data_IF_592857166281
#
_entry.id   IF_592857166281
#
_cell.length_a   1.000
_cell.length_b   1.000
_cell.length_c   1.000
_cell.angle_alpha   90.00
_cell.angle_beta   90.00
_cell.angle_gamma   90.00
#
_symmetry.space_group_name_H-M   'P 1'
#
loop_
_entity.id
_entity.type
_entity.pdbx_description
1 polymer ?
#
# COMPACT_ATOMS: atom_id res chain seq x y z
N UNK A 1 33.93 -6.27 -2.49
CA UNK A 1 33.35 -5.01 -2.80
C UNK A 1 32.85 -5.31 -3.93
N UNK A 2 31.36 -5.62 -3.75
CA UNK A 2 30.27 -5.56 -5.09
C UNK A 2 29.35 -4.14 -4.84
N UNK A 3 28.87 -3.34 -5.58
CA UNK A 3 28.88 -1.86 -5.33
C UNK A 3 27.08 -2.90 -5.77
N UNK A 4 25.87 -2.15 -4.97
CA UNK A 4 24.73 -2.06 -5.63
C UNK A 4 24.26 -1.30 -6.70
N UNK A 5 23.70 -1.87 -7.74
CA UNK A 5 23.48 -1.03 -8.74
C UNK A 5 22.28 0.17 -8.79
N UNK A 6 22.77 1.09 -9.12
CA UNK A 6 21.15 1.95 -8.86
C UNK A 6 20.73 2.27 -9.36
N UNK A 7 20.01 1.21 -9.77
CA UNK A 7 18.19 1.24 -10.54
C UNK A 7 17.21 0.86 -9.39
N UNK A 8 17.77 1.01 -8.47
CA UNK A 8 16.38 0.61 -7.14
C UNK A 8 15.66 1.82 -6.74
N UNK A 9 16.68 2.89 -7.12
CA UNK A 9 16.16 4.06 -6.01
C UNK A 9 16.28 5.05 -7.06
N UNK A 10 15.72 4.86 -7.96
CA UNK A 10 15.01 5.81 -8.86
C UNK A 10 13.59 5.54 -9.92
N UNK A 11 12.55 5.96 -9.08
CA UNK A 11 11.32 6.23 -8.77
C UNK A 11 10.76 6.66 -7.91
N UNK A 12 11.28 8.04 -7.16
CA UNK A 12 10.58 9.10 -6.36
C UNK A 12 9.00 9.42 -7.10
N UNK A 13 8.31 8.93 -6.75
CA UNK A 13 7.08 9.54 -7.78
C UNK A 13 6.32 11.12 -7.00
N UNK A 14 6.85 11.44 -5.56
CA UNK A 14 6.33 12.46 -5.34
C UNK A 14 7.75 13.45 -4.94
N UNK A 15 8.17 14.48 -6.39
CA UNK A 15 8.42 15.92 -5.68
C UNK A 15 7.26 16.43 -4.97
N UNK A 16 7.94 17.82 -3.97
CA UNK A 16 7.37 18.48 -2.81
C UNK A 16 6.41 19.66 -3.95
N UNK A 17 5.67 20.05 -4.15
CA UNK A 17 4.22 19.13 -3.65
C UNK A 17 3.23 19.27 -5.10
N UNK A 18 3.32 18.51 -6.16
CA UNK A 18 2.40 18.35 -7.05
C UNK A 18 1.18 18.78 -6.60
N UNK A 19 0.06 19.51 -6.69
CA UNK A 19 -1.20 19.57 -6.53
C UNK A 19 -1.58 18.36 -6.63
N UNK A 20 -2.86 17.71 -5.50
CA UNK A 20 -3.11 16.48 -5.24
C UNK A 20 -4.88 16.60 -6.57
N UNK A 21 -4.23 15.77 -7.84
CA UNK A 21 -4.27 16.27 -9.22
C UNK A 21 -5.14 15.07 -9.15
N UNK A 22 -6.00 14.44 -8.94
CA UNK A 22 -6.71 12.56 -8.81
C UNK A 22 -5.84 11.99 -9.86
N UNK A 23 -4.76 11.62 -10.10
CA UNK A 23 -4.09 10.47 -10.97
C UNK A 23 -5.16 9.89 -12.18
N UNK A 24 -5.23 10.14 -12.81
CA UNK A 24 -5.93 9.75 -14.73
C UNK A 24 -5.32 8.35 -14.53
N UNK A 25 -5.57 7.33 -13.86
CA UNK A 25 -4.43 5.96 -13.95
C UNK A 25 -5.83 5.47 -14.80
N UNK A 26 -5.42 4.54 -16.01
CA UNK A 26 -6.52 3.88 -17.02
C UNK A 26 -7.06 2.95 -16.29
N UNK A 27 -6.65 2.39 -15.15
CA UNK A 27 -7.16 1.76 -14.49
C UNK A 27 -7.47 1.13 -12.92
N UNK A 28 -7.80 2.15 -12.07
CA UNK A 28 -8.71 1.30 -11.08
C UNK A 28 -10.11 2.38 -11.40
N UNK A 29 -10.84 2.47 -12.09
CA UNK A 29 -11.83 3.44 -12.53
C UNK A 29 -13.35 3.32 -12.22
N UNK A 30 -13.39 1.93 -11.22
CA UNK A 30 -14.89 1.55 -10.97
C UNK A 30 -15.65 1.82 -9.82
N UNK A 31 -14.31 2.40 -8.56
CA UNK A 31 -14.06 3.48 -7.84
C UNK A 31 -14.21 4.62 -7.79
N UNK A 32 -14.01 5.17 -9.01
CA UNK A 32 -13.69 6.80 -9.46
C UNK A 32 -14.86 7.27 -10.51
N UNK A 33 -15.01 6.48 -11.40
CA UNK A 33 -15.65 6.76 -12.68
C UNK A 33 -17.24 6.53 -13.02
N UNK A 34 -18.20 7.30 -12.68
CA UNK A 34 -19.87 7.17 -12.90
C UNK A 34 -20.32 7.00 -11.76
N UNK A 35 -21.89 7.25 -12.23
CA UNK A 35 -22.98 6.80 -11.10
C UNK A 35 -22.91 5.97 -9.83
N UNK A 36 -21.45 5.03 -9.83
CA UNK A 36 -21.42 3.50 -8.89
C UNK A 36 -20.32 3.62 -8.35
N UNK A 37 -19.55 5.21 -8.15
CA UNK A 37 -18.15 5.09 -7.71
C UNK A 37 -18.26 5.48 -6.09
N UNK A 38 -17.15 5.20 -5.38
CA UNK A 38 -17.46 5.08 -4.00
C UNK A 38 -17.62 5.84 -3.67
N UNK A 39 -19.01 6.23 -2.75
CA UNK A 39 -19.07 7.10 -1.96
C UNK A 39 -17.99 7.58 -0.75
N UNK A 40 -17.54 6.18 -0.60
CA UNK A 40 -16.64 6.35 1.00
C UNK A 40 -15.37 6.83 0.33
N UNK A 41 -15.15 6.76 -1.04
CA UNK A 41 -13.69 7.14 -1.14
C UNK A 41 -12.93 8.15 -0.22
N UNK A 42 -13.48 9.20 0.00
CA UNK A 42 -12.58 10.16 0.89
C UNK A 42 -12.60 10.19 2.43
N UNK A 43 -13.64 9.32 2.60
CA UNK A 43 -13.28 8.41 4.39
C UNK A 43 -12.44 7.40 4.05
N UNK A 44 -12.41 6.49 3.59
CA UNK A 44 -11.35 5.45 3.45
C UNK A 44 -10.50 5.91 3.06
N UNK A 45 -9.97 6.71 2.75
CA UNK A 45 -8.60 7.41 2.39
C UNK A 45 -8.18 7.94 3.06
N UNK A 46 -9.17 8.98 3.87
CA UNK A 46 -8.92 9.59 5.14
C UNK A 46 -8.46 8.98 6.36
N UNK A 47 -8.75 7.77 6.72
CA UNK A 47 -8.81 6.28 7.38
C UNK A 47 -7.40 6.19 7.08
N UNK A 48 -7.17 5.46 6.12
CA UNK A 48 -5.92 4.97 5.53
C UNK A 48 -4.42 5.60 5.91
N UNK A 49 -4.78 7.26 5.69
CA UNK A 49 -3.91 7.88 5.89
C UNK A 49 -3.08 8.35 7.08
N UNK A 50 -3.85 8.25 8.11
CA UNK A 50 -4.41 8.68 9.62
C UNK A 50 -3.99 7.67 9.86
N UNK A 51 -4.21 6.44 10.00
CA UNK A 51 -3.88 5.11 10.54
C UNK A 51 -1.99 4.73 10.15
N UNK A 52 -2.29 4.66 8.99
CA UNK A 52 -0.96 4.34 8.37
C UNK A 52 0.22 5.62 9.45
N UNK A 53 -0.33 7.01 8.93
CA UNK A 53 0.67 7.76 9.55
C UNK A 53 0.93 7.43 11.00
N UNK A 54 -0.03 7.20 11.72
CA UNK A 54 0.01 6.97 13.08
C UNK A 54 0.99 5.74 13.29
N UNK A 55 0.48 4.47 12.61
CA UNK A 55 1.36 3.06 12.67
C UNK A 55 3.42 3.30 12.15
N UNK A 56 3.31 3.86 11.13
CA UNK A 56 4.36 4.53 10.90
C UNK A 56 5.28 5.14 11.93
N UNK A 57 4.79 5.97 12.79
CA UNK A 57 4.95 7.14 13.66
C UNK A 57 5.46 6.75 15.67
N UNK A 58 4.53 5.71 15.56
CA UNK A 58 4.54 4.82 17.14
C UNK A 58 4.57 3.85 17.31
N UNK A 59 5.14 2.68 16.26
CA UNK A 59 5.39 1.73 15.97
C UNK A 59 6.83 1.36 15.09
N UNK A 60 7.91 0.63 15.50
CA UNK A 60 9.11 -0.22 14.37
C UNK A 60 8.66 -1.35 13.95
N UNK A 61 7.64 -1.17 12.60
CA UNK A 61 7.23 -2.57 12.30
C UNK A 61 8.56 -3.30 11.52
N UNK A 62 9.06 -4.78 12.04
CA UNK A 62 9.66 -5.78 11.78
C UNK A 62 9.22 -6.91 11.34
N UNK A 63 9.61 -7.73 10.37
CA UNK A 63 9.75 -9.31 10.54
C UNK A 63 9.79 -10.12 11.64
N UNK A 64 9.23 -10.97 11.74
CA UNK A 64 9.82 -11.80 13.12
C UNK A 64 11.04 -12.20 12.73
N UNK A 65 12.45 -12.23 13.54
CA UNK A 65 13.57 -12.69 13.50
C UNK A 65 13.36 -14.20 13.23
N UNK A 66 13.72 -14.59 12.37
CA UNK A 66 13.94 -16.54 12.02
C UNK A 66 13.09 -17.38 11.82
N UNK A 67 11.79 -16.52 11.06
CA UNK A 67 10.92 -17.33 11.36
C UNK A 67 9.75 -17.17 9.94
N UNK A 68 9.63 -15.84 9.20
CA UNK A 68 8.54 -15.58 8.07
C UNK A 68 9.31 -14.13 7.42
N UNK A 69 9.41 -15.01 6.12
CA UNK A 69 9.86 -13.91 4.66
C UNK A 69 8.85 -13.10 4.33
N UNK A 70 7.52 -12.90 5.00
CA UNK A 70 6.56 -12.45 4.62
C UNK A 70 5.36 -12.77 3.55
N UNK A 71 6.07 -13.99 2.47
CA UNK A 71 5.47 -14.36 1.12
C UNK A 71 4.14 -15.08 1.67
N UNK A 72 3.69 -15.71 3.19
CA UNK A 72 2.82 -16.28 3.44
C UNK A 72 1.27 -15.05 3.08
N UNK A 73 1.54 -13.85 3.42
CA UNK A 73 0.74 -13.11 3.25
C UNK A 73 0.29 -12.98 1.71
N UNK A 74 1.33 -12.83 0.69
CA UNK A 74 0.70 -12.94 -0.94
C UNK A 74 0.31 -14.20 -1.07
N UNK A 75 0.83 -15.16 -0.66
CA UNK A 75 1.14 -16.65 -1.34
C UNK A 75 -0.19 -17.23 -0.85
N UNK A 76 -0.89 -17.10 0.22
CA UNK A 76 -1.98 -17.56 1.19
C UNK A 76 -3.40 -16.59 1.05
N UNK A 77 -3.02 -15.43 0.22
CA UNK A 77 -4.22 -14.80 -0.44
C UNK A 77 -5.18 -15.25 -0.86
N UNK A 78 -6.29 -15.61 -0.32
CA UNK A 78 -7.60 -16.37 -0.90
C UNK A 78 -8.92 -14.94 -1.46
N UNK A 79 -9.07 -15.16 -2.57
CA UNK A 79 -10.37 -14.27 -3.18
C UNK A 79 -11.44 -14.32 -3.55
N UNK A 80 -12.15 -14.17 -2.56
CA UNK A 80 -13.99 -14.75 -2.63
C UNK A 80 -14.43 -13.88 -3.52
N UNK A 81 -14.51 -12.40 -2.99
CA UNK A 81 -14.95 -11.24 -3.43
C UNK A 81 -14.42 -9.88 -2.80
N UNK A 82 -13.71 -10.08 -2.07
CA UNK A 82 -12.05 -8.81 -2.10
C UNK A 82 -11.16 -9.95 -1.85
N UNK A 83 -9.81 -8.90 -1.83
CA UNK A 83 -8.73 -9.87 -1.61
C UNK A 83 -8.72 -9.67 -0.02
N UNK A 84 -8.50 -11.10 0.55
CA UNK A 84 -7.92 -11.61 2.13
C UNK A 84 -7.04 -11.97 2.43
N UNK A 85 -5.54 -11.00 2.52
CA UNK A 85 -4.56 -11.64 2.55
C UNK A 85 -3.76 -12.84 3.84
N UNK A 86 -3.08 -13.72 3.51
CA UNK A 86 -3.27 -14.63 4.06
C UNK A 86 -2.43 -14.06 5.79
N UNK A 87 -1.47 -15.10 6.38
CA UNK A 87 -1.34 -14.67 7.75
C UNK A 87 0.17 -13.62 7.28
N UNK A 88 0.00 -12.57 8.41
CA UNK A 88 1.21 -11.88 8.14
C UNK A 88 1.91 -11.95 9.88
N UNK A 89 3.52 -11.88 10.04
CA UNK A 89 3.71 -12.22 11.55
C UNK A 89 4.80 -10.71 11.78
N UNK A 90 4.41 -10.02 12.59
CA UNK A 90 5.52 -8.42 12.34
C UNK A 90 5.59 -8.64 13.73
N UNK A 91 6.65 -7.76 14.21
CA UNK A 91 7.18 -6.92 16.00
C UNK A 91 7.32 -6.01 15.80
#
# INVERSE_FOLDING_TARGET
>A
MHRIHPSIIQSNPFPNPPAVNQLTDPFPFFLNAGGYGCIGKPLALLNIRTTIARLITEFDISFVPGGDDGRAMEEDTTVQFTAAPGPLNIR
#
